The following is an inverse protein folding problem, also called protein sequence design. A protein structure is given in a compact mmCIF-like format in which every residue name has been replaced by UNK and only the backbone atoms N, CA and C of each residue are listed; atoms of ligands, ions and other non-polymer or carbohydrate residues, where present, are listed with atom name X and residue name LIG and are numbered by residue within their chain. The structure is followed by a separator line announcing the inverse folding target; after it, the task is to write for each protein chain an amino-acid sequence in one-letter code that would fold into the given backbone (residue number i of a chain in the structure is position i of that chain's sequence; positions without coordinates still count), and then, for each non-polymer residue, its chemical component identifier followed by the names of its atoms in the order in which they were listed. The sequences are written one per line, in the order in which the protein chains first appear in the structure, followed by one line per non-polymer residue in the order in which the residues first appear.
data_IF_201011694773
#
_entry.id   IF_201011694773
#
_cell.length_a   1.000
_cell.length_b   1.000
_cell.length_c   1.000
_cell.angle_alpha   90.00
_cell.angle_beta   90.00
_cell.angle_gamma   90.00
#
_symmetry.space_group_name_H-M   'P 1'
#
loop_
_entity.id
_entity.type
_entity.pdbx_description
1 polymer ?
#
# COMPACT_ATOMS: atom_id res chain seq x y z
N UNK A 1 16.94 -5.73 1.35
CA UNK A 1 15.97 -7.27 1.47
C UNK A 1 14.71 -6.16 0.46
N UNK A 2 14.27 -7.10 -0.90
CA UNK A 2 13.40 -6.84 -1.22
C UNK A 2 11.82 -6.61 -0.69
N UNK A 3 11.13 -5.74 -0.83
CA UNK A 3 9.89 -6.28 -0.05
C UNK A 3 8.68 -6.12 -1.02
N UNK A 4 7.07 -6.30 -0.61
CA UNK A 4 6.47 -6.69 -1.33
C UNK A 4 5.40 -5.98 -1.05
N UNK A 5 4.04 -5.54 -2.32
CA UNK A 5 2.74 -4.98 -1.71
C UNK A 5 2.27 -6.15 -2.39
N UNK A 6 0.80 -6.48 -1.36
CA UNK A 6 -0.38 -7.33 -2.42
C UNK A 6 -1.60 -5.77 -2.33
N UNK A 7 -1.89 -5.92 -3.47
CA UNK A 7 -3.26 -5.20 -3.57
C UNK A 7 -4.87 -5.65 -4.30
N UNK A 8 -5.84 -5.06 -4.11
CA UNK A 8 -6.94 -5.59 -4.51
C UNK A 8 -8.15 -5.10 -4.62
N UNK A 9 -9.30 -4.75 -4.89
CA UNK A 9 -10.27 -4.13 -4.71
C UNK A 9 -11.82 -5.05 -4.76
N UNK A 10 -12.57 -4.66 -3.95
CA UNK A 10 -14.14 -4.87 -3.72
C UNK A 10 -15.00 -4.18 -3.47
N UNK A 11 -16.28 -4.61 -3.10
CA UNK A 11 -17.08 -3.38 -3.14
C UNK A 11 -17.77 -3.60 -1.58
N UNK A 12 -18.02 -2.39 -0.83
CA UNK A 12 -18.81 -2.09 0.42
C UNK A 12 -17.78 -2.32 1.58
N UNK A 13 -17.89 -1.05 2.36
CA UNK A 13 -16.59 -1.09 3.55
C UNK A 13 -16.65 -2.05 4.02
N UNK A 14 -17.86 -2.76 4.84
CA UNK A 14 -17.49 -3.69 5.95
C UNK A 14 -17.09 -4.92 5.80
N UNK A 15 -17.10 -5.01 4.11
CA UNK A 15 -16.16 -6.60 3.67
C UNK A 15 -14.80 -6.19 3.25
N UNK A 16 -14.53 -4.97 2.99
CA UNK A 16 -13.03 -4.18 2.82
C UNK A 16 -12.94 -4.64 4.37
N UNK A 17 -12.60 -3.99 5.59
CA UNK A 17 -12.69 -3.48 6.31
C UNK A 17 -12.20 -5.15 7.09
N UNK A 18 -13.07 -5.80 6.46
CA UNK A 18 -12.96 -7.60 7.06
C UNK A 18 -11.87 -8.17 6.69
N UNK A 19 -11.58 -7.92 4.95
CA UNK A 19 -10.62 -8.05 4.51
C UNK A 19 -9.63 -7.95 5.11
N UNK A 20 -9.24 -6.23 5.19
CA UNK A 20 -7.83 -6.04 6.12
C UNK A 20 -7.60 -6.97 7.35
N UNK A 21 -8.50 -7.41 7.93
CA UNK A 21 -8.42 -7.89 9.56
C UNK A 21 -7.78 -9.22 8.69
N UNK A 22 -8.62 -9.98 7.95
CA UNK A 22 -8.31 -11.35 7.22
C UNK A 22 -6.71 -11.25 7.42
N UNK A 23 -6.19 -10.16 6.84
CA UNK A 23 -4.50 -10.34 6.19
C UNK A 23 -3.69 -9.97 7.01
N UNK A 24 -4.14 -9.54 8.47
CA UNK A 24 -3.15 -9.39 9.27
C UNK A 24 -2.87 -10.64 9.71
N UNK A 25 -3.27 -11.83 9.71
CA UNK A 25 -3.37 -13.39 9.92
C UNK A 25 -2.86 -14.35 9.38
N UNK A 26 -1.75 -13.44 7.71
CA UNK A 26 -1.21 -13.98 6.70
C UNK A 26 -0.17 -14.52 6.90
N UNK A 27 0.81 -15.70 6.40
CA UNK A 27 1.89 -15.98 6.30
C UNK A 27 2.17 -15.89 5.30
N UNK A 28 3.76 -15.54 5.25
CA UNK A 28 4.49 -14.26 6.15
C UNK A 28 3.53 -12.87 7.09
N UNK A 29 3.71 -12.74 7.59
CA UNK A 29 2.53 -11.25 8.37
C UNK A 29 3.24 -10.04 7.31
N UNK A 30 2.10 -9.10 6.86
CA UNK A 30 2.25 -7.90 7.04
C UNK A 30 2.48 -6.89 7.96
N UNK A 31 3.85 -6.19 7.29
CA UNK A 31 4.04 -5.00 8.06
C UNK A 31 3.17 -4.34 7.99
N UNK A 32 2.43 -3.93 7.38
CA UNK A 32 0.92 -3.41 7.34
C UNK A 32 -0.09 -3.35 6.72
N UNK A 33 -1.43 -3.19 6.50
CA UNK A 33 -2.35 -3.32 6.47
C UNK A 33 -3.28 -1.75 6.11
N UNK A 34 -3.32 -1.57 4.56
CA UNK A 34 -4.28 -0.56 4.38
C UNK A 34 -5.64 -0.54 3.46
N UNK A 35 -6.38 0.35 4.15
CA UNK A 35 -8.03 -0.18 3.80
C UNK A 35 -8.08 1.56 2.89
N UNK A 36 -8.89 1.62 1.80
CA UNK A 36 -9.53 3.03 1.34
C UNK A 36 -10.26 2.75 0.66
N UNK A 37 -11.20 3.89 0.26
CA UNK A 37 -12.23 4.14 -0.46
C UNK A 37 -11.86 4.50 -2.13
N UNK A 38 -12.57 4.33 -2.98
CA UNK A 38 -11.87 4.97 -4.00
C UNK A 38 -12.44 6.13 -4.30
N UNK A 39 -11.95 7.77 -4.60
CA UNK A 39 -13.09 8.64 -4.13
C UNK A 39 -13.56 9.45 -6.01
N UNK A 40 -13.57 7.68 -6.51
CA UNK A 40 -14.36 7.85 -7.83
C UNK A 40 -15.93 8.12 -7.84
N UNK A 41 -16.13 7.73 -6.98
CA UNK A 41 -18.00 7.19 -6.84
C UNK A 41 -18.38 6.22 -6.75
N UNK A 42 -17.48 5.28 -7.35
CA UNK A 42 -17.57 3.62 -8.14
C UNK A 42 -17.97 2.53 -6.55
N UNK A 43 -17.95 3.66 -5.26
CA UNK A 43 -17.99 2.26 -4.21
C UNK A 43 -17.22 1.54 -4.03
N UNK A 44 -16.03 1.66 -4.78
CA UNK A 44 -14.80 0.27 -4.73
C UNK A 44 -13.80 0.61 -3.23
N UNK A 45 -13.76 -0.45 -2.74
CA UNK A 45 -12.39 0.06 -1.66
C UNK A 45 -11.48 -0.90 -2.26
N UNK A 46 -10.01 0.15 -1.79
CA UNK A 46 -8.79 -0.66 -1.93
C UNK A 46 -8.17 -1.71 -0.68
N UNK A 47 -8.06 -2.85 -0.92
CA UNK A 47 -7.30 -3.26 0.34
C UNK A 47 -5.81 -3.46 0.27
N UNK A 48 -4.60 -3.46 0.76
CA UNK A 48 -3.29 -3.39 0.05
C UNK A 48 -2.43 -4.30 1.68
N UNK A 49 -1.71 -4.80 1.81
CA UNK A 49 -0.41 -5.41 2.33
C UNK A 49 0.71 -4.83 2.24
N UNK A 50 1.46 -4.55 3.13
CA UNK A 50 3.06 -4.75 2.71
C UNK A 50 3.46 -5.58 3.06
N UNK A 51 5.00 -6.35 2.73
CA UNK A 51 5.74 -7.39 3.62
C UNK A 51 6.82 -7.37 2.93
N UNK A 52 8.07 -7.50 4.34
CA UNK A 52 9.10 -7.62 4.20
C UNK A 52 9.83 -8.91 3.29
N UNK A 53 8.49 -10.02 3.02
CA UNK A 53 9.11 -11.17 2.43
C UNK A 53 7.70 -11.62 1.47
N UNK A 54 8.65 -12.34 0.26
CA UNK A 54 7.66 -12.69 -0.45
C UNK A 54 5.73 -13.25 0.29
N UNK A 55 4.81 -12.55 -0.11
CA UNK A 55 3.27 -12.89 0.72
C UNK A 55 2.77 -14.39 -0.13
N UNK A 56 2.21 -15.15 0.81
CA UNK A 56 1.65 -16.63 -0.01
C UNK A 56 0.48 -15.97 -1.16
N UNK A 57 0.80 -16.61 -2.21
CA UNK A 57 -0.37 -16.07 -3.09
C UNK A 57 -1.44 -16.88 -2.93
N UNK A 58 -1.32 -18.27 -2.09
CA UNK A 58 -2.47 -19.34 -2.23
C UNK A 58 -3.09 -18.98 -0.99
N UNK A 59 -2.91 -18.47 0.10
CA UNK A 59 -3.26 -17.49 0.96
C UNK A 59 -3.90 -16.39 0.16
N UNK A 60 -3.37 -15.14 -0.41
CA UNK A 60 -4.01 -14.52 -0.67
C UNK A 60 -5.36 -14.40 -2.01
N UNK A 61 -5.05 -15.94 -2.68
CA UNK A 61 -6.44 -15.88 -3.76
C UNK A 61 -7.33 -16.61 -2.61
N UNK A 62 -7.37 -17.50 -1.96
CA UNK A 62 -8.68 -17.98 -0.68
C UNK A 62 -9.44 -16.41 0.21
N UNK A 63 -8.26 -15.62 0.27
CA UNK A 63 -8.83 -14.59 1.10
C UNK A 63 -9.88 -13.34 0.05
N UNK A 64 -9.08 -13.68 -1.30
CA UNK A 64 -9.98 -13.12 -2.54
C UNK A 64 -11.45 -13.45 -3.00
N UNK A 65 -11.22 -14.86 -2.88
CA UNK A 65 -12.44 -15.41 -2.94
C UNK A 65 -13.45 -15.41 -1.54
N UNK A 66 -12.84 -16.12 -0.43
CA UNK A 66 -14.27 -15.48 0.81
C UNK A 66 -14.51 -14.12 0.70
N UNK A 67 -14.09 -12.74 0.36
CA UNK A 67 -14.57 -12.05 0.33
C UNK A 67 -15.22 -10.97 -0.86
N UNK A 68 -14.60 -11.92 -1.13
CA UNK A 68 -15.75 -11.23 -2.54
C UNK A 68 -14.87 -9.82 -3.36
N UNK A 69 -13.57 -10.18 -3.05
CA UNK A 69 -12.70 -9.38 -3.97
C UNK A 69 -12.16 -9.64 -5.19
N UNK A 70 -11.63 -9.10 -5.88
CA UNK A 70 -10.80 -9.57 -7.00
C UNK A 70 -9.36 -10.34 -6.46
N UNK A 71 -9.17 -10.74 -7.48
CA UNK A 71 -7.64 -11.37 -7.35
C UNK A 71 -6.68 -10.26 -6.75
N UNK A 72 -5.90 -10.52 -5.91
CA UNK A 72 -4.47 -9.88 -5.51
C UNK A 72 -3.65 -9.32 -6.31
N UNK A 73 -3.18 -8.28 -6.67
CA UNK A 73 -1.53 -8.26 -7.88
C UNK A 73 -0.48 -8.04 -6.38
N UNK A 74 0.22 -8.77 -6.67
CA UNK A 74 1.48 -8.84 -6.02
C UNK A 74 2.84 -8.14 -6.42
N UNK A 75 3.37 -6.93 -5.83
CA UNK A 75 4.21 -6.53 -6.77
C UNK A 75 5.67 -6.21 -5.73
N UNK A 76 6.69 -6.83 -6.43
CA UNK A 76 8.03 -6.14 -5.56
C UNK A 76 8.32 -4.85 -6.08
N UNK A 77 8.81 -4.21 -4.44
CA UNK A 77 9.15 -2.51 -4.48
C UNK A 77 10.42 -2.63 -4.88
N UNK A 78 11.17 -1.86 -5.20
CA UNK A 78 12.48 -1.51 -5.60
C UNK A 78 13.28 -1.04 -4.36
N UNK A 79 13.92 -1.14 -3.80
CA UNK A 79 15.11 -0.29 -2.86
C UNK A 79 15.68 0.84 -3.20
N UNK A 80 14.56 1.75 -3.56
CA UNK A 80 15.09 3.09 -3.63
C UNK A 80 14.95 4.06 -2.56
N UNK A 81 15.96 4.40 -2.36
CA UNK A 81 16.13 6.02 -2.10
C UNK A 81 15.25 6.87 -2.03
N UNK A 82 14.30 7.19 -1.67
CA UNK A 82 13.22 8.45 -2.37
C UNK A 82 13.78 9.58 -1.63
N UNK A 83 14.70 9.48 -0.43
CA UNK A 83 14.80 10.91 -0.14
C UNK A 83 16.11 11.27 -0.60
N UNK A 84 17.30 10.48 -0.84
CA UNK A 84 18.06 10.51 -1.78
C UNK A 84 18.15 11.26 -3.34
N UNK A 85 16.65 10.41 -3.31
CA UNK A 85 16.24 10.74 -5.17
C UNK A 85 15.63 12.37 -4.96
N UNK A 86 14.42 12.34 -4.21
CA UNK A 86 13.99 13.63 -4.09
C UNK A 86 14.85 14.91 -3.36
N UNK A 87 15.94 14.84 -3.04
CA UNK A 87 16.80 15.58 -2.06
C UNK A 87 17.47 16.28 -3.20
N UNK A 88 18.20 15.77 -4.50
CA UNK A 88 18.93 16.15 -5.30
C UNK A 88 17.74 17.13 -6.05
N UNK A 89 16.75 17.03 -6.14
CA UNK A 89 15.54 18.19 -6.78
C UNK A 89 15.10 19.67 -5.87
N UNK A 90 15.49 19.45 -4.90
CA UNK A 90 14.96 20.35 -3.77
C UNK A 90 15.62 21.62 -4.33
N UNK A 91 15.64 22.79 -4.74
CA UNK A 91 16.06 24.07 -4.92
C UNK A 91 15.13 24.81 -3.94
N UNK A 92 15.94 25.60 -3.72
CA UNK A 92 15.22 26.62 -1.82
C UNK A 92 14.39 27.05 -2.39
N UNK A 93 12.88 26.99 -1.21
CA UNK A 93 11.78 27.72 -1.65
C UNK A 93 11.57 29.03 -1.16
N UNK A 94 11.19 29.77 -2.34
CA UNK A 94 10.92 31.25 -1.76
C UNK A 94 9.36 31.47 -0.91
N UNK A 95 9.52 31.72 0.08
CA UNK A 95 8.51 32.22 1.31
C UNK A 95 8.39 33.81 1.15
N UNK A 96 7.80 34.17 0.15
CA UNK A 96 7.92 36.25 0.09
C UNK A 96 9.43 36.61 0.43
N UNK A 97 9.32 37.77 1.57
CA UNK A 97 10.91 38.00 2.08
C UNK A 97 12.04 37.02 2.48
N UNK A 98 11.84 35.51 2.53
CA UNK A 98 12.50 34.58 2.91
C UNK A 98 12.94 33.44 2.29
N UNK A 99 14.08 33.33 2.32
CA UNK A 99 14.52 31.71 1.06
C UNK A 99 14.69 30.90 2.69
N UNK A 100 13.90 29.84 2.57
CA UNK A 100 13.84 28.55 3.29
C UNK A 100 15.04 27.66 2.63
N UNK A 101 16.18 26.75 3.26
CA UNK A 101 17.41 26.43 2.54
C UNK A 101 16.49 24.96 4.09
N UNK A 102 16.72 23.89 2.78
CA UNK A 102 16.39 22.63 4.03
C UNK A 102 18.12 22.57 4.63
N UNK A 103 18.29 22.32 5.44
CA UNK A 103 19.32 22.08 6.79
C UNK A 103 20.34 20.81 6.58
N UNK A 104 19.73 19.93 5.89
CA UNK A 104 20.06 18.50 5.22
C UNK A 104 21.86 18.36 5.68
#
# INVERSE_FOLDING_TARGET
MPTFTALTTLTGRDPAYALGVAMERLTPEPTGVGVFEMEDGSGLWEVGGYFEEKPDAAALAVLAKAMGAKDFTVSELPETDWVAHVRRELAPVEAGRFFVYGSH
#
